data_IF_024242532400
#
_entry.id   IF_024242532400
#
_cell.length_a   1.000
_cell.length_b   1.000
_cell.length_c   1.000
_cell.angle_alpha   90.00
_cell.angle_beta   90.00
_cell.angle_gamma   90.00
#
_symmetry.space_group_name_H-M   'P 1'
#
loop_
_entity.id
_entity.type
_entity.pdbx_description
1 polymer ?
#
# COMPACT_ATOMS: atom_id res chain seq x y z
N UNK A 1 63.11 37.21 16.63
CA UNK A 1 63.50 36.25 17.67
C UNK A 1 62.53 35.84 18.92
N UNK A 2 62.08 37.55 19.21
CA UNK A 2 60.88 37.21 20.59
C UNK A 2 59.90 37.03 20.14
N UNK A 3 59.33 37.52 18.77
CA UNK A 3 57.89 37.34 18.19
C UNK A 3 57.17 35.59 18.14
N UNK A 4 58.60 35.28 17.52
CA UNK A 4 58.42 33.64 16.80
C UNK A 4 58.27 32.78 17.77
N UNK A 5 58.97 33.18 18.79
CA UNK A 5 59.13 32.41 20.14
C UNK A 5 57.53 32.87 20.90
N UNK A 6 56.89 33.51 21.05
CA UNK A 6 55.69 34.07 21.67
C UNK A 6 54.26 32.82 20.87
N UNK A 7 54.63 33.18 19.17
CA UNK A 7 53.85 32.14 18.84
C UNK A 7 54.02 30.66 18.61
N UNK A 8 55.39 30.25 18.93
CA UNK A 8 55.83 28.15 19.41
C UNK A 8 54.79 28.21 20.78
N UNK A 9 54.73 29.26 21.70
CA UNK A 9 54.60 28.69 22.94
C UNK A 9 53.08 28.98 22.30
N UNK A 10 52.49 29.71 22.15
CA UNK A 10 50.75 29.85 22.06
C UNK A 10 50.00 28.29 21.11
N UNK A 11 51.19 28.29 20.47
CA UNK A 11 50.39 26.95 19.42
C UNK A 11 50.77 25.98 20.59
N UNK A 12 51.55 25.34 21.61
CA UNK A 12 52.06 24.68 22.61
C UNK A 12 51.28 24.34 23.20
N UNK A 13 50.90 25.42 24.05
CA UNK A 13 49.67 26.07 24.57
C UNK A 13 48.42 25.35 24.69
N UNK A 14 48.02 25.94 22.87
CA UNK A 14 46.45 25.59 22.39
C UNK A 14 46.92 23.92 22.56
N UNK A 15 47.81 23.62 21.97
CA UNK A 15 47.64 21.64 21.48
C UNK A 15 47.53 21.29 22.92
N UNK A 16 47.84 21.56 24.31
CA UNK A 16 47.81 21.06 25.27
C UNK A 16 46.10 21.22 25.85
N UNK A 17 45.45 22.45 25.17
CA UNK A 17 44.36 22.80 25.81
C UNK A 17 43.49 21.88 25.09
N UNK A 18 43.49 21.72 23.33
CA UNK A 18 42.82 21.00 22.82
C UNK A 18 43.17 19.04 23.66
N UNK A 19 44.35 18.68 23.42
CA UNK A 19 44.47 17.82 24.21
C UNK A 19 43.44 17.03 25.81
N UNK A 20 43.52 18.59 26.46
CA UNK A 20 42.66 17.72 27.58
C UNK A 20 40.90 18.44 27.04
N UNK A 21 40.85 18.85 26.48
CA UNK A 21 39.21 18.96 26.17
C UNK A 21 39.04 17.73 25.59
N UNK A 22 39.64 17.15 24.95
CA UNK A 22 39.11 15.68 23.93
C UNK A 22 39.38 14.78 24.87
N UNK A 23 40.08 15.22 26.07
CA UNK A 23 40.13 13.68 27.09
C UNK A 23 38.91 13.92 28.05
N UNK A 24 38.43 15.22 28.56
CA UNK A 24 37.56 15.88 28.94
C UNK A 24 36.26 14.72 28.99
N UNK A 25 35.20 14.66 30.47
CA UNK A 25 33.85 14.11 30.41
C UNK A 25 32.86 14.89 29.51
N UNK A 26 33.14 16.08 29.30
CA UNK A 26 32.22 16.86 28.73
C UNK A 26 32.12 16.19 27.16
N UNK A 27 33.47 16.15 26.36
CA UNK A 27 33.90 15.75 25.32
C UNK A 27 33.48 13.84 25.14
N UNK A 28 33.56 12.91 26.20
CA UNK A 28 32.87 11.87 26.28
C UNK A 28 31.36 11.50 26.46
N UNK A 29 30.74 12.85 27.22
CA UNK A 29 29.70 12.62 26.88
C UNK A 29 28.27 12.96 25.38
N UNK A 30 29.60 14.27 24.71
CA UNK A 30 29.13 14.04 23.24
C UNK A 30 29.06 13.27 22.40
N UNK A 31 29.95 12.55 22.92
CA UNK A 31 30.44 11.12 21.59
C UNK A 31 29.57 9.79 21.82
N UNK A 32 29.47 9.94 23.42
CA UNK A 32 28.15 8.94 23.98
C UNK A 32 26.78 9.34 23.43
N UNK A 33 26.13 10.49 23.30
CA UNK A 33 25.08 11.09 23.16
C UNK A 33 25.31 10.89 21.13
N UNK A 34 26.57 10.99 21.18
CA UNK A 34 26.29 10.94 19.21
C UNK A 34 26.50 9.04 18.62
N UNK A 35 26.98 8.65 19.80
CA UNK A 35 27.22 7.16 19.07
C UNK A 35 26.06 6.41 19.80
N UNK A 36 24.71 7.11 20.98
CA UNK A 36 23.73 6.24 21.11
C UNK A 36 22.48 6.76 20.18
N UNK A 37 22.88 7.82 19.24
CA UNK A 37 22.05 7.88 18.27
C UNK A 37 22.36 7.40 16.57
N UNK A 38 23.70 7.09 16.62
CA UNK A 38 24.43 6.10 15.52
C UNK A 38 23.42 4.90 15.71
N UNK A 39 23.31 4.47 16.85
CA UNK A 39 23.00 3.09 16.79
C UNK A 39 21.56 2.79 16.96
N UNK A 40 20.72 3.81 17.34
CA UNK A 40 19.24 3.77 17.33
C UNK A 40 18.85 4.19 15.06
N UNK A 41 19.86 4.59 14.90
CA UNK A 41 19.74 4.88 13.01
C UNK A 41 20.27 3.34 12.31
N UNK A 42 20.85 2.65 13.32
CA UNK A 42 21.24 1.26 12.66
C UNK A 42 20.64 0.36 13.09
N UNK A 43 19.82 0.66 13.77
CA UNK A 43 18.35 -0.52 14.52
C UNK A 43 17.62 -0.16 13.41
N UNK A 44 16.93 0.93 13.21
CA UNK A 44 15.48 1.10 12.37
C UNK A 44 16.01 1.23 10.88
N UNK A 45 17.54 1.33 10.95
CA UNK A 45 17.76 0.69 9.25
C UNK A 45 17.67 -0.37 8.78
N UNK A 46 18.30 -1.44 10.14
CA UNK A 46 17.97 -2.79 10.03
C UNK A 46 16.55 -3.34 10.30
N UNK A 47 15.42 -2.88 10.76
CA UNK A 47 13.90 -2.91 10.82
C UNK A 47 13.54 -3.04 9.59
N UNK A 48 14.04 -1.55 8.92
CA UNK A 48 13.60 -1.20 7.52
C UNK A 48 14.04 -2.68 6.33
N UNK A 49 14.76 -2.93 6.37
CA UNK A 49 15.71 -3.76 5.64
C UNK A 49 14.66 -5.28 5.50
N UNK A 50 14.21 -5.27 7.16
CA UNK A 50 13.44 -6.95 7.44
C UNK A 50 11.97 -7.10 6.70
N UNK A 51 11.67 -5.70 7.14
CA UNK A 51 10.32 -5.09 6.45
C UNK A 51 10.54 -5.57 4.94
N UNK A 52 11.20 -4.72 4.43
CA UNK A 52 11.24 -5.19 2.73
C UNK A 52 11.05 -6.52 2.32
N UNK A 53 11.89 -7.57 3.13
CA UNK A 53 11.57 -9.08 3.10
C UNK A 53 10.63 -9.36 3.03
N UNK A 54 9.84 -9.50 4.34
CA UNK A 54 8.71 -9.54 5.17
C UNK A 54 7.45 -9.60 3.93
N UNK A 55 7.18 -8.11 3.82
CA UNK A 55 6.52 -7.56 3.00
C UNK A 55 6.42 -8.19 1.28
N UNK A 56 7.92 -8.52 0.89
CA UNK A 56 8.08 -8.36 -0.39
C UNK A 56 7.63 -10.03 -0.94
N UNK A 57 8.46 -11.05 -0.50
CA UNK A 57 8.39 -12.39 -0.11
C UNK A 57 6.93 -12.87 0.14
N UNK A 58 6.15 -12.46 1.10
CA UNK A 58 4.62 -12.42 1.27
C UNK A 58 3.53 -12.19 0.35
N UNK A 59 3.77 -10.86 -0.30
CA UNK A 59 3.16 -10.53 -1.49
C UNK A 59 3.56 -11.48 -2.57
N UNK A 60 4.38 -12.01 -2.93
CA UNK A 60 5.03 -12.37 -3.96
C UNK A 60 4.17 -13.74 -4.25
N UNK A 61 4.41 -14.33 -3.06
CA UNK A 61 3.90 -16.19 -2.88
C UNK A 61 2.58 -15.89 -2.93
N UNK A 62 1.64 -15.26 -2.33
CA UNK A 62 0.01 -14.96 -2.57
C UNK A 62 -0.18 -14.76 -3.57
N UNK A 63 0.40 -13.95 -4.61
CA UNK A 63 0.43 -13.40 -5.88
C UNK A 63 0.88 -14.30 -7.26
N UNK A 64 0.12 -15.55 -7.30
CA UNK A 64 0.30 -16.33 -8.25
C UNK A 64 0.35 -15.70 -9.34
N UNK A 65 0.94 -14.63 -10.39
CA UNK A 65 1.00 -14.56 -11.31
C UNK A 65 0.74 -15.49 -12.46
N UNK A 66 -0.29 -15.63 -12.96
CA UNK A 66 -0.60 -16.46 -14.10
C UNK A 66 0.43 -15.66 -15.09
N UNK A 67 1.62 -16.44 -15.46
CA UNK A 67 2.60 -15.80 -16.30
C UNK A 67 1.96 -15.19 -17.83
N UNK A 68 2.55 -13.65 -17.43
CA UNK A 68 2.44 -12.51 -18.39
C UNK A 68 3.11 -12.90 -19.55
N UNK A 69 2.91 -13.69 -20.01
CA UNK A 69 3.63 -13.99 -21.16
C UNK A 69 3.78 -12.71 -22.19
N UNK A 70 4.97 -12.12 -22.26
CA UNK A 70 5.40 -10.88 -22.72
C UNK A 70 5.12 -11.71 -24.44
N UNK A 71 3.52 -11.55 -25.09
CA UNK A 71 2.95 -11.61 -26.57
C UNK A 71 3.44 -10.54 -27.32
N UNK A 72 5.13 -10.28 -27.70
CA UNK A 72 5.29 -9.21 -28.98
C UNK A 72 4.61 -9.43 -30.26
N UNK A 73 3.13 -9.10 -30.49
CA UNK A 73 2.70 -9.51 -31.98
C UNK A 73 2.95 -8.27 -32.32
N UNK A 74 4.13 -7.56 -32.42
CA UNK A 74 4.88 -6.63 -33.27
C UNK A 74 5.12 -7.40 -34.56
N UNK A 75 5.15 -7.07 -35.48
CA UNK A 75 6.44 -7.84 -36.49
C UNK A 75 7.70 -7.28 -36.43
N UNK A 76 7.90 -5.98 -35.73
CA UNK A 76 8.87 -5.06 -35.75
C UNK A 76 9.73 -5.52 -34.35
N UNK A 77 10.54 -6.56 -34.40
CA UNK A 77 11.41 -6.80 -33.10
C UNK A 77 12.50 -4.80 -32.82
N UNK A 78 11.61 -4.13 -32.19
CA UNK A 78 12.17 -3.31 -31.45
C UNK A 78 12.58 -3.72 -29.81
N UNK A 79 13.93 -3.93 -29.50
CA UNK A 79 14.33 -3.74 -28.32
C UNK A 79 13.59 -3.04 -27.30
N UNK A 80 12.51 -3.77 -26.89
CA UNK A 80 11.63 -3.05 -25.95
C UNK A 80 11.81 -3.33 -24.44
N UNK A 81 13.02 -4.40 -24.35
CA UNK A 81 13.94 -5.05 -22.82
C UNK A 81 14.44 -4.01 -22.12
N UNK A 82 15.20 -3.11 -23.46
CA UNK A 82 15.92 -2.44 -22.77
C UNK A 82 15.76 -0.70 -22.56
N UNK A 83 14.66 -0.39 -22.83
CA UNK A 83 13.87 0.43 -22.49
C UNK A 83 12.96 0.58 -21.25
N UNK A 84 12.56 -0.71 -20.96
CA UNK A 84 11.71 -0.64 -19.60
C UNK A 84 12.58 -0.86 -18.48
N UNK A 85 13.72 -0.39 -18.23
CA UNK A 85 14.19 -0.15 -16.95
C UNK A 85 12.82 0.03 -15.40
N UNK A 86 12.22 -0.85 -15.30
CA UNK A 86 11.69 -1.65 -14.60
C UNK A 86 11.79 -1.29 -13.04
N UNK A 87 12.28 -0.44 -12.03
CA UNK A 87 12.61 -0.37 -10.78
C UNK A 87 12.40 -1.80 -10.60
N UNK A 88 12.96 -2.71 -9.97
CA UNK A 88 12.68 -4.29 -9.59
C UNK A 88 11.60 -4.56 -8.62
N UNK A 89 10.94 -3.53 -8.56
CA UNK A 89 9.97 -3.33 -7.18
C UNK A 89 8.58 -3.06 -7.44
N UNK A 90 8.02 -3.19 -8.33
CA UNK A 90 7.06 -2.89 -9.17
C UNK A 90 6.31 -4.20 -9.73
N UNK A 91 4.90 -4.52 -9.57
CA UNK A 91 3.91 -5.57 -9.94
C UNK A 91 3.34 -4.79 -11.01
N UNK A 92 3.82 -5.42 -12.51
CA UNK A 92 2.93 -5.30 -13.52
C UNK A 92 2.41 -5.52 -14.11
N UNK A 93 1.12 -5.05 -14.44
CA UNK A 93 0.19 -6.18 -15.37
C UNK A 93 -0.22 -4.98 -16.68
N UNK A 94 0.23 -6.35 -17.87
CA UNK A 94 -0.25 -5.27 -18.90
C UNK A 94 -1.72 -5.44 -19.88
N UNK A 95 -2.20 -4.67 -19.59
CA UNK A 95 -3.52 -5.09 -20.19
C UNK A 95 -4.26 -3.99 -21.14
N UNK A 96 -5.41 -4.30 -21.91
CA UNK A 96 -6.04 -2.98 -22.57
C UNK A 96 -5.91 -1.54 -22.25
N UNK A 97 -6.43 -0.63 -23.24
CA UNK A 97 -6.80 0.77 -22.89
C UNK A 97 -7.96 0.32 -21.87
N UNK A 98 -8.73 0.07 -21.98
CA UNK A 98 -9.93 0.06 -21.39
C UNK A 98 -9.93 -0.04 -19.96
N UNK A 99 -9.34 -1.46 -19.80
CA UNK A 99 -8.35 -1.62 -18.19
C UNK A 99 -7.89 -0.32 -17.44
N UNK A 100 -6.97 -0.08 -18.21
CA UNK A 100 -5.76 0.69 -17.34
C UNK A 100 -6.72 2.04 -17.26
N UNK A 101 -7.77 2.87 -17.88
CA UNK A 101 -8.65 3.65 -17.78
C UNK A 101 -9.62 3.58 -16.35
N UNK A 102 -10.25 2.22 -16.58
CA UNK A 102 -11.02 1.39 -15.67
C UNK A 102 -10.43 1.70 -14.24
N UNK A 103 -9.35 1.37 -13.95
CA UNK A 103 -7.97 1.04 -12.92
C UNK A 103 -8.26 2.23 -12.01
N UNK A 104 -8.03 3.50 -12.99
CA UNK A 104 -7.15 4.88 -12.42
C UNK A 104 -8.90 5.45 -11.72
N UNK A 105 -10.41 4.90 -12.41
CA UNK A 105 -11.47 5.29 -11.90
C UNK A 105 -11.53 4.50 -10.50
N UNK A 106 -11.51 3.11 -10.52
CA UNK A 106 -11.93 2.35 -9.82
C UNK A 106 -10.77 1.40 -8.95
N UNK A 107 -9.68 2.10 -8.03
CA UNK A 107 -8.05 1.29 -7.95
C UNK A 107 -8.11 0.25 -7.43
N UNK A 108 -9.09 -0.28 -6.39
CA UNK A 108 -9.11 -1.07 -5.20
C UNK A 108 -9.52 -2.57 -5.89
N UNK A 109 -10.66 -2.25 -6.96
CA UNK A 109 -11.43 -3.16 -6.90
C UNK A 109 -10.69 -3.98 -8.43
N UNK A 110 -9.74 -3.27 -9.12
CA UNK A 110 -8.88 -3.51 -10.08
C UNK A 110 -7.58 -4.54 -10.02
N UNK A 111 -7.06 -3.82 -8.73
CA UNK A 111 -5.86 -4.04 -7.90
C UNK A 111 -6.11 -5.99 -7.27
N UNK A 112 -7.52 -5.95 -6.58
CA UNK A 112 -8.17 -7.11 -6.28
C UNK A 112 -8.27 -8.24 -7.73
N UNK A 113 -8.73 -7.71 -8.69
CA UNK A 113 -9.16 -8.21 -9.44
C UNK A 113 -8.04 -9.11 -10.48
N UNK A 114 -7.26 -8.18 -10.96
CA UNK A 114 -5.95 -8.23 -11.40
C UNK A 114 -4.73 -8.56 -11.10
N UNK A 115 -4.54 -8.38 -9.76
CA UNK A 115 -3.08 -9.14 -8.95
C UNK A 115 -3.49 -9.91 -8.10
N UNK A 116 -5.09 -10.72 -7.96
CA UNK A 116 -5.06 -12.16 -7.75
C UNK A 116 -5.34 -11.54 -6.37
N UNK A 117 -5.65 -10.55 -5.44
CA UNK A 117 -5.57 -10.35 -3.89
C UNK A 117 -7.31 -10.68 -3.78
N UNK A 118 -7.30 -11.97 -2.90
CA UNK A 118 -8.46 -12.57 -2.24
C UNK A 118 -9.01 -11.20 -1.17
N UNK A 119 -10.19 -11.32 -1.50
CA UNK A 119 -10.83 -10.25 -0.28
C UNK A 119 -11.69 -11.19 0.65
N UNK A 120 -10.84 -11.58 1.39
CA UNK A 120 -10.46 -12.11 2.94
C UNK A 120 -10.28 -11.16 3.86
N UNK A 121 -10.89 -12.36 5.55
CA UNK A 121 -10.02 -11.42 6.78
C UNK A 121 -8.45 -11.40 6.61
N UNK A 122 -7.72 -12.67 5.92
CA UNK A 122 -6.28 -12.84 6.07
C UNK A 122 -5.25 -11.85 5.43
N UNK A 123 -6.24 -11.42 4.20
CA UNK A 123 -5.24 -10.07 3.34
C UNK A 123 -5.82 -9.20 4.41
N UNK A 124 -6.73 -8.89 4.83
CA UNK A 124 -7.10 -7.62 5.51
C UNK A 124 -5.98 -7.37 6.55
N UNK A 125 -6.00 -8.18 7.38
CA UNK A 125 -5.23 -8.91 8.79
C UNK A 125 -3.03 -7.89 7.73
N UNK A 126 -3.33 -8.61 6.86
CA UNK A 126 -2.02 -8.49 6.31
C UNK A 126 -1.38 -7.09 6.13
N UNK A 127 -2.90 -6.11 5.47
CA UNK A 127 -2.30 -4.92 4.79
C UNK A 127 -2.86 -3.99 5.83
N UNK A 128 -3.17 -4.55 7.22
CA UNK A 128 -3.17 -4.12 8.33
C UNK A 128 -2.16 -4.32 8.74
N UNK A 129 -1.07 -5.04 9.21
CA UNK A 129 -0.11 -5.39 9.39
C UNK A 129 1.04 -4.54 8.89
N UNK A 130 1.19 -4.41 7.54
CA UNK A 130 1.86 -3.69 6.62
C UNK A 130 1.61 -1.88 6.87
N UNK A 131 0.67 -1.54 7.20
CA UNK A 131 0.22 -0.18 7.28
C UNK A 131 1.00 0.20 8.84
N UNK A 132 0.71 -0.68 9.60
CA UNK A 132 1.54 -0.38 11.51
C UNK A 132 2.79 -0.34 11.16
N UNK A 133 3.64 -1.14 10.34
CA UNK A 133 5.11 -1.07 10.27
C UNK A 133 5.17 0.18 9.31
N UNK A 134 4.62 0.84 8.70
CA UNK A 134 4.85 2.12 7.49
C UNK A 134 4.91 3.21 8.60
N UNK A 135 3.78 3.06 9.62
CA UNK A 135 3.39 3.85 10.60
C UNK A 135 4.85 3.74 11.29
N UNK A 136 5.18 2.94 12.08
CA UNK A 136 6.35 2.86 12.58
C UNK A 136 7.50 3.41 12.23
N UNK A 137 7.52 2.75 11.07
CA UNK A 137 9.11 3.40 10.72
C UNK A 137 8.91 5.02 10.51
N UNK A 138 7.73 6.01 9.87
CA UNK A 138 7.35 6.73 9.93
C UNK A 138 7.88 7.52 11.04
N UNK A 139 7.42 7.47 12.01
CA UNK A 139 7.64 7.90 13.77
C UNK A 139 8.97 7.72 13.77
N UNK A 140 9.59 6.47 13.82
CA UNK A 140 10.86 6.04 13.84
C UNK A 140 12.03 7.40 13.28
N UNK A 141 11.90 7.16 11.61
CA UNK A 141 12.33 8.29 11.17
C UNK A 141 12.23 10.19 11.80
N UNK A 142 11.48 10.20 12.13
CA UNK A 142 10.78 11.11 13.18
C UNK A 142 11.31 11.36 14.36
N UNK A 143 11.31 10.42 14.83
CA UNK A 143 12.08 10.29 16.19
C UNK A 143 13.54 10.39 16.31
N UNK A 144 14.21 9.57 15.06
CA UNK A 144 15.67 10.05 14.39
C UNK A 144 16.01 11.19 14.37
N UNK A 145 15.64 11.68 13.63
CA UNK A 145 15.56 13.72 13.38
C UNK A 145 15.64 14.14 14.15
N UNK A 146 14.73 14.07 15.43
CA UNK A 146 14.43 14.99 16.57
C UNK A 146 15.43 14.92 17.25
N UNK A 147 15.73 13.31 17.33
CA UNK A 147 17.15 12.94 18.62
C UNK A 147 18.81 13.69 17.74
N UNK A 148 18.73 14.01 16.17
CA UNK A 148 19.87 14.69 15.63
C UNK A 148 19.74 15.83 15.78
N UNK A 149 18.48 16.31 16.04
CA UNK A 149 18.87 17.90 16.61
C UNK A 149 18.98 18.43 17.57
N UNK A 150 18.66 17.36 18.60
CA UNK A 150 18.96 17.89 20.02
C UNK A 150 20.36 17.58 20.63
N UNK A 151 21.27 16.59 19.96
CA UNK A 151 22.47 16.10 20.08
C UNK A 151 23.30 17.28 19.11
N UNK A 152 22.53 17.65 17.87
CA UNK A 152 23.79 18.94 17.90
C UNK A 152 23.44 20.07 18.38
N UNK A 153 22.54 20.93 18.90
CA UNK A 153 22.31 21.65 19.58
C UNK A 153 22.52 21.41 20.78
N UNK A 154 23.27 20.63 21.57
CA UNK A 154 23.80 19.92 22.87
C UNK A 154 25.37 20.28 22.31
N UNK A 155 26.06 19.53 21.27
CA UNK A 155 26.95 20.39 21.26
C UNK A 155 27.17 21.67 20.55
N UNK A 156 26.63 22.34 19.82
CA UNK A 156 26.77 24.10 20.15
C UNK A 156 26.70 24.87 21.09
N UNK A 157 26.06 24.44 22.24
CA UNK A 157 25.46 24.83 23.27
C UNK A 157 26.85 24.82 24.00
N UNK A 158 27.40 23.50 24.19
CA UNK A 158 28.17 23.00 25.12
C UNK A 158 29.72 23.26 25.05
N UNK A 159 29.88 23.74 23.39
CA UNK A 159 31.22 23.67 23.04
C UNK A 159 32.26 25.18 22.97
N UNK A 160 33.46 24.76 23.95
CA UNK A 160 33.92 26.22 23.91
C UNK A 160 34.17 26.81 23.12
N UNK A 161 34.21 28.36 23.63
CA UNK A 161 34.23 28.68 22.37
C UNK A 161 35.60 28.67 21.55
N UNK A 162 36.82 28.55 22.32
CA UNK A 162 38.17 28.07 21.99
C UNK A 162 38.09 27.50 20.35
N UNK A 163 37.49 25.97 20.86
CA UNK A 163 37.13 24.56 20.14
C UNK A 163 35.90 25.32 19.03
N UNK A 164 35.26 26.06 19.14
CA UNK A 164 34.27 26.24 17.57
C UNK A 164 34.95 27.45 17.02
N UNK A 165 35.98 28.18 17.00
CA UNK A 165 36.22 29.25 16.88
C UNK A 165 37.12 28.48 15.64
N UNK A 166 38.30 27.85 16.11
CA UNK A 166 39.65 27.83 15.94
C UNK A 166 40.21 25.92 15.67
N UNK A 167 39.37 25.37 16.40
CA UNK A 167 39.81 23.78 16.76
C UNK A 167 38.76 22.78 15.87
N UNK A 168 37.68 23.48 14.75
CA UNK A 168 36.63 22.83 14.07
C UNK A 168 37.12 21.45 13.21
N UNK A 169 37.96 21.59 12.42
CA UNK A 169 38.58 20.71 11.70
C UNK A 169 38.84 19.61 12.85
N UNK A 170 39.65 20.00 13.38
CA UNK A 170 40.11 18.86 14.35
C UNK A 170 38.88 17.97 15.37
N UNK A 171 37.72 18.73 15.52
CA UNK A 171 36.63 18.55 16.27
C UNK A 171 36.10 17.55 15.40
N UNK A 172 35.81 17.96 14.23
CA UNK A 172 35.01 16.89 13.28
C UNK A 172 35.67 15.54 13.05
N UNK A 173 36.95 15.67 13.23
CA UNK A 173 37.96 14.37 13.05
C UNK A 173 37.98 13.60 14.29
N UNK A 174 38.06 13.95 15.35
CA UNK A 174 37.82 13.68 16.70
C UNK A 174 36.69 12.75 17.45
N UNK A 175 35.53 13.82 16.95
CA UNK A 175 34.05 13.03 17.05
C UNK A 175 33.77 11.79 16.18
N UNK A 176 34.79 12.01 14.95
CA UNK A 176 34.66 10.36 14.18
C UNK A 176 32.90 10.43 13.79
N UNK A 177 32.10 11.55 13.69
CA UNK A 177 30.73 11.35 12.93
C UNK A 177 30.76 10.94 11.32
N UNK A 178 30.40 10.53 10.83
CA UNK A 178 29.80 10.15 9.19
C UNK A 178 28.04 10.40 9.43
N UNK A 179 27.73 11.10 8.56
CA UNK A 179 26.29 10.92 8.19
C UNK A 179 25.56 9.57 7.82
N UNK A 180 24.85 9.62 8.52
CA UNK A 180 23.67 8.34 8.34
C UNK A 180 22.80 8.39 7.49
N UNK A 181 22.98 7.85 6.32
CA UNK A 181 21.86 7.48 5.27
C UNK A 181 20.74 6.95 5.45
N UNK A 182 19.43 7.42 5.57
CA UNK A 182 18.27 6.57 6.68
C UNK A 182 17.58 5.78 5.17
N UNK A 183 17.94 4.85 5.27
CA UNK A 183 17.23 3.48 4.39
C UNK A 183 15.53 4.19 3.70
N UNK A 184 15.50 4.06 2.52
CA UNK A 184 14.07 4.30 1.72
C UNK A 184 13.15 2.88 1.81
N UNK A 185 11.68 3.11 2.55
CA UNK A 185 11.20 2.31 2.84
C UNK A 185 9.81 1.59 1.17
N UNK A 186 10.21 0.78 1.20
CA UNK A 186 9.68 -0.12 -0.14
C UNK A 186 8.09 0.07 0.38
N UNK A 187 7.41 0.63 -1.05
CA UNK A 187 5.71 1.29 -1.09
C UNK A 187 5.56 0.27 -2.13
N UNK A 188 4.71 -0.88 -1.70
CA UNK A 188 4.49 -1.96 -2.83
C UNK A 188 3.83 -1.07 -4.35
N UNK A 189 3.76 -0.97 -5.24
CA UNK A 189 3.66 -0.21 -6.70
C UNK A 189 2.83 -1.36 -7.63
N UNK A 190 1.49 -1.19 -8.11
CA UNK A 190 0.88 -1.93 -8.91
C UNK A 190 0.95 -1.43 -9.86
N UNK A 191 1.50 -1.40 -11.50
CA UNK A 191 1.23 -0.44 -12.80
C UNK A 191 0.32 -1.69 -13.68
N UNK A 192 -0.61 -0.49 -14.33
CA UNK A 192 -1.45 -1.32 -15.19
C UNK A 192 -0.73 -0.61 -17.00
N UNK A 193 -0.29 -1.16 -17.16
CA UNK A 193 0.37 -0.72 -18.44
C UNK A 193 -0.36 -1.02 -19.56
N UNK A 194 -1.03 -0.47 -20.38
CA UNK A 194 -1.05 -0.64 -22.13
C UNK A 194 0.26 -0.04 -22.89
N UNK A 195 0.17 -0.71 -23.91
CA UNK A 195 1.02 -0.42 -25.01
C UNK A 195 0.25 -0.70 -26.28
N UNK A 196 0.38 0.30 -27.05
CA UNK A 196 -0.35 -0.45 -28.67
C UNK A 196 0.36 -1.27 -29.45
N UNK A 197 0.03 -2.01 -30.36
CA UNK A 197 0.42 -3.16 -31.37
C UNK A 197 1.55 -2.68 -32.09
N UNK A 198 1.85 -0.93 -32.36
CA UNK A 198 2.76 -0.71 -33.08
C UNK A 198 3.68 0.12 -31.87
N UNK A 199 3.64 0.34 -30.87
CA UNK A 199 4.82 0.38 -29.74
C UNK A 199 4.26 1.90 -29.50
N UNK A 200 3.85 2.65 -30.36
CA UNK A 200 3.96 4.29 -30.59
C UNK A 200 2.81 4.93 -29.42
N UNK A 201 2.25 4.11 -28.38
CA UNK A 201 1.11 4.75 -27.58
C UNK A 201 1.62 4.24 -26.20
N UNK A 202 2.59 4.42 -25.28
CA UNK A 202 2.08 3.74 -23.91
C UNK A 202 1.20 4.60 -23.00
N UNK A 203 0.35 4.09 -21.95
CA UNK A 203 -0.33 4.25 -20.89
C UNK A 203 -0.28 3.49 -19.87
N UNK A 204 -0.09 4.31 -18.73
CA UNK A 204 0.48 3.37 -17.70
C UNK A 204 -1.14 3.86 -16.28
N UNK A 205 -1.36 3.51 -15.67
CA UNK A 205 -2.12 3.59 -14.54
C UNK A 205 -1.16 2.77 -12.67
N UNK A 206 -0.81 3.56 -12.31
CA UNK A 206 0.56 3.18 -11.34
C UNK A 206 -0.63 3.31 -10.19
N UNK A 207 -0.62 2.58 -8.63
CA UNK A 207 -1.21 2.29 -7.57
C UNK A 207 -0.58 2.15 -6.27
N UNK A 208 0.01 3.20 -5.80
CA UNK A 208 1.12 3.21 -5.07
C UNK A 208 0.19 2.86 -3.74
N UNK A 209 0.88 1.97 -2.88
CA UNK A 209 0.62 1.37 -1.18
C UNK A 209 1.00 2.36 -0.50
N UNK A 210 1.14 3.47 -0.70
CA UNK A 210 1.76 4.76 0.71
C UNK A 210 0.54 4.33 1.74
N UNK A 211 0.85 4.80 3.01
CA UNK A 211 0.17 5.31 4.07
C UNK A 211 -1.45 5.42 3.92
N UNK A 212 -1.73 6.56 3.00
CA UNK A 212 -3.12 6.99 2.71
C UNK A 212 -3.50 6.23 1.58
N UNK A 213 -3.33 5.46 0.85
CA UNK A 213 -4.03 4.42 0.07
C UNK A 213 -3.87 3.06 0.57
N UNK A 214 -3.25 2.84 1.15
CA UNK A 214 -3.41 1.33 1.90
C UNK A 214 -4.39 1.98 3.08
N UNK A 215 -4.39 3.23 4.23
CA UNK A 215 -5.67 2.80 4.40
C UNK A 215 -7.30 2.81 4.02
N UNK A 216 -7.04 3.15 2.75
CA UNK A 216 -8.50 3.40 1.76
C UNK A 216 -8.67 2.04 1.18
N UNK A 217 -7.38 1.41 1.39
CA UNK A 217 -7.51 -0.15 0.58
C UNK A 217 -7.78 -0.85 1.77
N UNK A 218 -7.64 -0.90 2.87
CA UNK A 218 -8.01 -1.52 4.23
C UNK A 218 -9.67 -1.37 4.30
N UNK A 219 -9.73 0.21 3.99
CA UNK A 219 -11.19 0.22 4.29
C UNK A 219 -12.49 -0.41 2.77
N UNK A 220 -11.60 0.00 1.93
CA UNK A 220 -11.84 -1.33 0.46
C UNK A 220 -12.56 -2.47 0.95
N UNK A 221 -11.36 -3.01 1.26
CA UNK A 221 -11.47 -4.67 1.98
C UNK A 221 -12.65 -4.94 3.14
N UNK A 222 -12.86 -4.44 4.44
CA UNK A 222 -13.09 -4.15 5.10
C UNK A 222 -15.02 -3.90 4.71
N UNK A 223 -14.71 -3.09 3.63
CA UNK A 223 -16.53 -2.99 3.38
C UNK A 223 -16.68 -3.82 2.50
N UNK A 224 -16.00 -4.35 1.61
CA UNK A 224 -16.05 -5.49 0.69
C UNK A 224 -16.79 -7.12 1.35
N UNK A 225 -15.61 -7.09 2.61
CA UNK A 225 -15.86 -8.48 2.94
C UNK A 225 -17.29 -8.50 4.40
N UNK A 226 -17.80 -7.39 4.41
CA UNK A 226 -18.89 -7.34 5.37
C UNK A 226 -20.06 -7.32 4.29
N UNK A 227 -19.95 -6.55 2.88
CA UNK A 227 -20.74 -6.46 2.29
C UNK A 227 -20.70 -8.43 1.55
N UNK A 228 -19.77 -8.65 1.38
CA UNK A 228 -20.01 -10.13 0.86
C UNK A 228 -20.67 -10.94 1.78
N UNK A 229 -20.10 -11.17 3.07
CA UNK A 229 -21.53 -11.35 4.24
C UNK A 229 -22.20 -12.01 4.67
N UNK A 230 -23.44 -10.27 4.24
CA UNK A 230 -24.62 -9.50 4.05
C UNK A 230 -25.38 -10.31 2.88
N UNK A 231 -24.50 -9.96 1.57
CA UNK A 231 -24.96 -10.86 0.48
C UNK A 231 -25.15 -12.58 0.30
N UNK A 232 -24.13 -13.38 1.17
CA UNK A 232 -24.03 -14.74 1.46
C UNK A 232 -24.94 -15.06 2.76
N UNK A 233 -25.48 -13.98 3.17
CA UNK A 233 -26.66 -14.18 4.70
C UNK A 233 -28.11 -14.44 4.10
N UNK A 234 -28.04 -13.02 3.18
CA UNK A 234 -29.69 -12.66 2.51
C UNK A 234 -30.04 -13.87 1.56
N UNK A 235 -28.68 -14.18 0.46
CA UNK A 235 -29.07 -15.58 -0.12
C UNK A 235 -29.35 -17.16 0.77
N UNK A 236 -28.93 -17.12 1.97
CA UNK A 236 -29.19 -18.43 2.65
C UNK A 236 -30.92 -18.08 3.23
N UNK A 237 -31.51 -17.39 3.73
CA UNK A 237 -32.89 -16.78 3.71
C UNK A 237 -33.51 -17.09 2.52
N UNK A 238 -33.23 -17.14 1.18
CA UNK A 238 -34.21 -17.89 0.43
C UNK A 238 -34.33 -19.09 0.20
N UNK A 239 -35.11 -19.42 1.06
CA UNK A 239 -35.21 -21.10 1.88
C UNK A 239 -36.50 -21.36 0.67
N UNK A 240 -36.47 -22.98 0.69
CA UNK A 240 -37.32 -23.84 -0.49
C UNK A 240 -39.00 -22.92 0.30
N UNK A 241 -39.66 -23.21 1.41
CA UNK A 241 -40.49 -22.94 1.51
C UNK A 241 -40.77 -21.13 1.74
N UNK A 242 -39.95 -20.15 1.56
CA UNK A 242 -40.26 -19.35 1.14
C UNK A 242 -40.25 -19.03 -0.38
N UNK A 243 -39.72 -19.52 -1.25
CA UNK A 243 -39.72 -19.82 -2.94
C UNK A 243 -41.59 -20.06 -3.12
N UNK A 244 -41.90 -21.18 -2.14
CA UNK A 244 -43.38 -21.74 -2.57
C UNK A 244 -44.24 -20.24 -1.79
N UNK A 245 -43.77 -20.02 -0.98
CA UNK A 245 -44.85 -19.17 -0.24
C UNK A 245 -45.61 -17.85 -1.17
N UNK A 246 -43.84 -17.27 -1.90
CA UNK A 246 -44.19 -15.82 -2.71
C UNK A 246 -44.56 -16.76 -4.16
N UNK A 247 -44.54 -17.66 -4.77
CA UNK A 247 -45.17 -18.20 -5.72
C UNK A 247 -46.52 -18.45 -5.73
N UNK A 248 -47.28 -18.74 -4.25
CA UNK A 248 -48.52 -18.96 -3.68
C UNK A 248 -48.84 -17.50 -3.92
N UNK A 249 -48.40 -16.56 -3.26
CA UNK A 249 -48.59 -15.01 -3.11
C UNK A 249 -49.05 -14.36 -4.42
N UNK A 250 -48.19 -14.91 -5.10
CA UNK A 250 -48.01 -14.46 -6.69
C UNK A 250 -49.41 -15.46 -7.37
N UNK A 251 -49.73 -15.94 -6.97
CA UNK A 251 -50.89 -17.27 -7.93
C UNK A 251 -50.14 -17.51 -9.13
N UNK A 252 -48.66 -18.39 -9.13
CA UNK A 252 -47.93 -18.88 -9.99
C UNK A 252 -48.13 -18.19 -11.37
N UNK A 253 -47.98 -16.62 -10.73
CA UNK A 253 -48.08 -16.26 -12.24
C UNK A 253 -46.76 -15.12 -12.36
N UNK A 254 -45.81 -14.83 -13.59
CA UNK A 254 -45.21 -13.79 -13.36
C UNK A 254 -45.23 -12.35 -12.84
N UNK A 255 -45.07 -11.81 -12.92
CA UNK A 255 -45.52 -10.49 -12.20
C UNK A 255 -44.64 -9.37 -13.00
N UNK A 256 -44.36 -9.54 -14.61
CA UNK A 256 -43.44 -8.58 -15.34
C UNK A 256 -44.61 -9.05 -16.29
N UNK A 257 -44.77 -10.45 -17.08
CA UNK A 257 -45.55 -10.86 -18.13
C UNK A 257 -46.72 -10.78 -18.18
N UNK A 258 -47.35 -11.66 -17.16
CA UNK A 258 -48.45 -12.39 -16.44
C UNK A 258 -48.25 -13.34 -17.11
N UNK A 259 -47.96 -14.35 -17.31
CA UNK A 259 -47.87 -15.67 -18.34
C UNK A 259 -48.19 -16.81 -16.61
N UNK A 260 -48.79 -17.65 -16.65
CA UNK A 260 -48.91 -18.38 -15.36
C UNK A 260 -49.13 -19.82 -15.48
N UNK A 261 -48.49 -20.55 -14.61
CA UNK A 261 -48.92 -22.18 -15.06
C UNK A 261 -49.82 -22.75 -15.25
N UNK A 262 -51.35 -21.72 -15.60
CA UNK A 262 -52.26 -22.50 -15.46
C UNK A 262 -52.43 -22.02 -16.83
N UNK A 263 -51.84 -21.32 -17.90
CA UNK A 263 -52.13 -21.04 -19.14
C UNK A 263 -50.63 -21.81 -20.18
N UNK A 264 -49.45 -21.89 -19.01
CA UNK A 264 -48.60 -22.56 -19.61
C UNK A 264 -47.98 -23.28 -18.36
N UNK A 265 -48.32 -24.53 -18.45
CA UNK A 265 -48.28 -26.21 -17.69
C UNK A 265 -46.73 -26.29 -17.38
N UNK A 266 -46.15 -26.07 -18.02
CA UNK A 266 -44.41 -26.11 -18.07
C UNK A 266 -43.75 -24.77 -18.06
N UNK A 267 -44.13 -23.80 -17.71
CA UNK A 267 -43.54 -22.54 -17.18
C UNK A 267 -42.65 -22.37 -16.33
N UNK A 268 -41.44 -22.53 -16.31
CA UNK A 268 -40.36 -22.45 -15.01
C UNK A 268 -40.45 -20.97 -14.59
N UNK A 269 -40.89 -21.12 -12.80
CA UNK A 269 -40.90 -19.55 -12.63
C UNK A 269 -39.86 -19.40 -11.51
N UNK A 270 -39.43 -18.36 -11.39
CA UNK A 270 -38.53 -18.18 -10.58
C UNK A 270 -38.81 -17.41 -9.40
N UNK A 271 -38.26 -17.53 -8.50
CA UNK A 271 -38.11 -16.44 -7.86
C UNK A 271 -36.81 -15.54 -7.47
N UNK A 272 -37.15 -14.15 -7.84
CA UNK A 272 -36.35 -13.21 -8.42
C UNK A 272 -36.57 -11.63 -6.88
N UNK A 273 -35.70 -10.77 -6.79
CA UNK A 273 -35.49 -9.38 -6.09
C UNK A 273 -36.39 -8.57 -6.44
N UNK A 274 -36.81 -8.14 -5.96
CA UNK A 274 -37.45 -6.36 -6.96
C UNK A 274 -36.36 -5.67 -7.28
N UNK A 275 -35.74 -5.29 -5.82
CA UNK A 275 -34.37 -4.85 -5.54
C UNK A 275 -33.05 -5.72 -5.32
N UNK A 276 -32.52 -5.91 -6.54
CA UNK A 276 -31.51 -6.53 -6.29
C UNK A 276 -30.67 -6.67 -5.27
N UNK A 277 -30.13 -7.82 -4.73
CA UNK A 277 -29.26 -7.77 -3.13
C UNK A 277 -27.88 -7.16 -4.11
N UNK A 278 -27.35 -7.17 -5.34
CA UNK A 278 -26.14 -6.24 -5.33
C UNK A 278 -26.02 -4.61 -5.66
N UNK A 279 -27.31 -4.52 -5.37
CA UNK A 279 -27.97 -3.17 -4.78
C UNK A 279 -28.49 -2.49 -3.63
N UNK A 280 -28.79 -3.69 -2.61
CA UNK A 280 -28.87 -3.36 -1.53
C UNK A 280 -30.05 -3.91 -0.58
N UNK A 281 -31.14 -4.80 -1.92
CA UNK A 281 -31.75 -5.33 -1.46
C UNK A 281 -32.21 -6.44 -0.13
N UNK A 282 -33.07 -6.58 0.16
CA UNK A 282 -32.79 -7.80 1.24
C UNK A 282 -33.97 -8.75 0.68
N UNK A 283 -33.81 -10.09 1.47
CA UNK A 283 -34.50 -10.96 1.19
C UNK A 283 -35.63 -11.20 2.20
N UNK A 284 -36.89 -10.21 2.12
CA UNK A 284 -38.24 -10.37 2.49
C UNK A 284 -39.48 -10.67 1.57
N UNK A 285 -40.23 -10.75 1.71
CA UNK A 285 -41.86 -11.17 1.13
C UNK A 285 -41.75 -9.52 0.05
N UNK A 286 -41.51 -8.39 0.38
CA UNK A 286 -42.05 -7.34 0.09
C UNK A 286 -40.79 -7.47 -1.17
N UNK A 287 -39.53 -7.53 -0.67
CA UNK A 287 -38.45 -7.49 -2.17
C UNK A 287 -38.94 -8.82 -3.05
N UNK A 288 -39.42 -9.58 -2.92
CA UNK A 288 -39.39 -10.66 -3.50
C UNK A 288 -40.72 -10.72 -5.04
N UNK A 289 -40.66 -11.79 -5.69
CA UNK A 289 -41.52 -11.44 -7.21
C UNK A 289 -41.16 -12.52 -7.35
N UNK A 290 -42.60 -13.23 -8.17
CA UNK A 290 -42.26 -14.78 -9.24
C UNK A 290 -42.19 -13.86 -10.49
N UNK A 291 -40.88 -14.23 -10.75
CA UNK A 291 -40.93 -14.18 -12.96
C UNK A 291 -40.89 -15.29 -13.29
N UNK A 292 -41.15 -15.64 -14.80
CA UNK A 292 -40.61 -16.36 -15.51
C UNK A 292 -38.82 -16.18 -15.76
N UNK A 293 -38.70 -17.44 -16.37
CA UNK A 293 -37.10 -17.35 -16.78
C UNK A 293 -36.66 -16.27 -18.05
N UNK A 294 -37.48 -16.31 -18.73
CA UNK A 294 -37.25 -15.31 -19.76
C UNK A 294 -37.14 -13.95 -19.33
N UNK A 295 -38.30 -13.72 -18.67
CA UNK A 295 -37.90 -12.15 -18.04
C UNK A 295 -37.31 -11.95 -16.56
N UNK A 296 -36.76 -12.88 -15.99
CA UNK A 296 -35.67 -13.20 -14.88
C UNK A 296 -34.43 -12.87 -15.19
N UNK A 297 -34.06 -13.48 -16.32
CA UNK A 297 -32.95 -13.32 -17.33
C UNK A 297 -32.85 -11.94 -18.21
N UNK A 298 -33.92 -11.12 -18.29
CA UNK A 298 -34.25 -9.98 -19.50
C UNK A 298 -34.16 -8.81 -17.87
N UNK A 299 -34.40 -8.64 -16.94
CA UNK A 299 -34.52 -7.89 -15.74
C UNK A 299 -33.03 -7.95 -15.12
N UNK A 300 -32.55 -9.62 -14.91
CA UNK A 300 -31.12 -9.12 -14.31
C UNK A 300 -30.84 -8.55 -13.48
N UNK A 301 -29.78 -7.47 -12.85
CA UNK A 301 -29.82 -6.15 -12.23
C UNK A 301 -29.93 -4.76 -12.49
N UNK A 302 -30.74 -5.00 -13.15
CA UNK A 302 -31.84 -3.69 -13.36
C UNK A 302 -32.79 -3.61 -12.62
N UNK A 303 -33.02 -2.06 -12.08
CA UNK A 303 -33.97 -1.96 -10.56
C UNK A 303 -34.55 -0.53 -11.22
N UNK A 304 -35.82 -0.26 -11.84
CA UNK A 304 -36.25 0.83 -11.97
C UNK A 304 -37.24 1.40 -10.77
N UNK A 305 -36.64 2.61 -10.00
CA UNK A 305 -37.21 3.33 -9.00
C UNK A 305 -38.56 3.61 -9.84
#
# INVERSE_FOLDING_TARGET
MEVTIAIIILFVIWGIYQRKYYKSEEFKKIKFELNDYITECNELNSYIESLKQKHYNSISDKINYGEAKLIDNSKYKYKRSEQVNFKKTNFVYECSNSVCKNAARQPFKYLCKYFNIPIEEETLVFFESMLNDFISIKEGKEFVKNKLQLVMSNIKNNLPFLIRNFGKTRFIRELGYEPIDMREVYIPTYSFVYISAGGNKRISCDIVLDINNLNNFIKYLSDSIKWNKSVKKQRALMTPKLREEIKQRDEYTCQHCGNSISKEPNLLLEIDHIKPLSKGGLTTSDNLQTLCWKCNRSKGNKYNN
#
